data_IF_071999127683
#
_entry.id   IF_071999127683
#
_cell.length_a   1.000
_cell.length_b   1.000
_cell.length_c   1.000
_cell.angle_alpha   90.00
_cell.angle_beta   90.00
_cell.angle_gamma   90.00
#
_symmetry.space_group_name_H-M   'P 1'
#
loop_
_entity.id
_entity.type
_entity.pdbx_description
1 polymer ?
#
# COMPACT_ATOMS: atom_id res chain seq x y z
N UNK A 1 -31.23 -46.68 8.02
CA UNK A 1 -31.01 -48.36 7.09
C UNK A 1 -30.58 -49.29 8.52
N UNK A 2 -30.70 -50.18 8.66
CA UNK A 2 -29.69 -51.00 9.51
C UNK A 2 -29.07 -51.88 8.81
N UNK A 3 -27.76 -52.28 8.95
CA UNK A 3 -27.53 -53.41 8.39
C UNK A 3 -27.43 -54.65 9.44
N UNK A 4 -27.62 -55.73 8.94
CA UNK A 4 -27.89 -57.02 9.68
C UNK A 4 -25.80 -57.13 9.88
N UNK A 5 -25.65 -58.29 11.40
CA UNK A 5 -24.57 -58.67 11.45
C UNK A 5 -24.47 -59.62 11.03
N UNK A 6 -24.69 -59.87 9.41
CA UNK A 6 -23.77 -60.86 8.72
C UNK A 6 -23.17 -60.06 7.63
N UNK A 7 -23.90 -58.83 7.31
CA UNK A 7 -23.87 -57.48 5.96
C UNK A 7 -22.61 -56.68 6.41
N UNK A 8 -22.77 -56.96 8.41
CA UNK A 8 -21.72 -56.01 8.81
C UNK A 8 -20.07 -56.96 9.00
N UNK A 9 -20.45 -58.25 9.21
CA UNK A 9 -19.02 -59.15 8.87
C UNK A 9 -18.23 -58.92 7.75
N UNK A 10 -19.16 -59.59 6.92
CA UNK A 10 -18.61 -58.99 4.96
C UNK A 10 -17.91 -58.08 4.95
N UNK A 11 -18.50 -57.03 4.93
CA UNK A 11 -17.56 -55.57 4.95
C UNK A 11 -16.87 -55.27 5.61
N UNK A 12 -16.67 -55.75 6.71
CA UNK A 12 -15.56 -55.76 7.53
C UNK A 12 -14.19 -56.71 6.76
N UNK A 13 -14.77 -57.62 6.65
CA UNK A 13 -13.48 -58.82 6.19
C UNK A 13 -13.17 -58.09 4.98
N UNK A 14 -13.68 -57.47 3.65
CA UNK A 14 -13.24 -56.82 2.24
C UNK A 14 -13.38 -55.85 2.48
N UNK A 15 -12.80 -55.16 3.47
CA UNK A 15 -12.64 -53.29 4.01
C UNK A 15 -11.79 -53.10 3.28
N UNK A 16 -10.51 -53.77 2.91
CA UNK A 16 -9.37 -53.41 2.21
C UNK A 16 -9.65 -53.28 1.01
N UNK A 17 -10.56 -53.77 -0.05
CA UNK A 17 -10.58 -53.22 -0.93
C UNK A 17 -11.02 -52.12 -1.46
N UNK A 18 -10.99 -51.81 -2.92
CA UNK A 18 -11.46 -50.22 -3.32
C UNK A 18 -13.18 -50.29 -2.94
N UNK A 19 -13.58 -48.92 -2.97
CA UNK A 19 -14.88 -48.97 -2.34
C UNK A 19 -15.86 -49.12 -3.23
N UNK A 20 -15.90 -49.20 -4.77
CA UNK A 20 -16.30 -49.17 -5.56
C UNK A 20 -16.90 -50.78 -6.11
N UNK A 21 -15.72 -51.89 -5.92
CA UNK A 21 -15.30 -53.30 -6.22
C UNK A 21 -15.95 -53.68 -4.90
N UNK A 22 -15.70 -53.26 -3.51
CA UNK A 22 -16.46 -53.50 -2.46
C UNK A 22 -18.09 -53.57 -2.59
N UNK A 23 -18.73 -52.99 -2.63
CA UNK A 23 -20.04 -52.32 -2.81
C UNK A 23 -20.43 -53.12 -4.45
N UNK A 24 -19.39 -53.47 -5.05
CA UNK A 24 -20.61 -54.11 -5.97
C UNK A 24 -20.72 -55.73 -5.76
N UNK A 25 -19.48 -56.52 -4.67
CA UNK A 25 -19.75 -57.75 -4.05
C UNK A 25 -20.04 -57.76 -3.57
N UNK A 26 -20.65 -56.45 -1.96
CA UNK A 26 -21.82 -56.75 -1.76
C UNK A 26 -23.29 -57.02 -1.77
N UNK A 27 -23.46 -55.59 -2.94
CA UNK A 27 -24.74 -56.11 -3.66
C UNK A 27 -25.09 -57.23 -4.67
N UNK A 28 -23.78 -57.77 -5.61
CA UNK A 28 -24.33 -59.33 -5.40
C UNK A 28 -24.27 -60.65 -4.26
N UNK A 29 -23.60 -60.48 -3.19
CA UNK A 29 -23.74 -61.58 -2.29
C UNK A 29 -25.12 -61.21 -1.64
N UNK A 30 -25.74 -60.04 -1.26
CA UNK A 30 -26.83 -59.52 -0.57
C UNK A 30 -28.05 -59.49 -1.68
N UNK A 31 -28.41 -59.36 -3.09
CA UNK A 31 -29.37 -59.17 -3.32
C UNK A 31 -29.44 -57.98 -3.14
N UNK A 32 -28.73 -56.85 -2.67
CA UNK A 32 -28.85 -55.41 -2.64
C UNK A 32 -28.71 -54.54 -3.99
N UNK A 33 -28.98 -53.14 -3.40
CA UNK A 33 -28.58 -52.46 -4.44
C UNK A 33 -28.44 -50.69 -3.44
N UNK A 34 -27.03 -50.90 -2.63
CA UNK A 34 -26.15 -50.22 -1.97
C UNK A 34 -25.05 -49.18 -2.89
N UNK A 35 -25.45 -47.78 -2.92
CA UNK A 35 -24.24 -47.03 -3.51
C UNK A 35 -23.22 -46.43 -3.02
N UNK A 36 -22.22 -47.23 -3.71
CA UNK A 36 -20.59 -47.22 -2.82
C UNK A 36 -20.14 -45.54 -1.89
N UNK A 37 -20.92 -44.67 -1.85
CA UNK A 37 -21.11 -43.37 -0.92
C UNK A 37 -21.54 -43.81 0.36
N UNK A 38 -23.04 -44.74 0.64
CA UNK A 38 -23.00 -45.62 1.67
C UNK A 38 -22.22 -46.46 2.39
N UNK A 39 -22.02 -47.31 1.40
CA UNK A 39 -20.71 -48.62 2.06
C UNK A 39 -19.63 -47.56 2.76
N UNK A 40 -19.19 -46.79 1.42
CA UNK A 40 -17.74 -45.57 1.93
C UNK A 40 -18.11 -45.01 3.31
N UNK A 41 -19.51 -44.76 3.39
CA UNK A 41 -20.10 -44.00 5.13
C UNK A 41 -19.85 -44.92 6.09
N UNK A 42 -20.49 -45.83 5.85
CA UNK A 42 -20.82 -46.83 7.07
C UNK A 42 -19.03 -47.28 7.06
N UNK A 43 -18.29 -47.74 6.35
CA UNK A 43 -16.76 -48.26 6.75
C UNK A 43 -16.57 -46.73 7.42
N UNK A 44 -16.26 -45.97 6.86
CA UNK A 44 -15.77 -44.48 7.80
C UNK A 44 -16.39 -44.78 9.30
N UNK A 45 -17.63 -44.88 9.49
CA UNK A 45 -18.03 -45.13 11.08
C UNK A 45 -17.74 -46.31 11.62
N UNK A 46 -16.79 -46.80 10.91
CA UNK A 46 -16.91 -48.44 12.13
C UNK A 46 -15.01 -48.29 11.76
N UNK A 47 -14.16 -47.60 11.01
CA UNK A 47 -13.01 -47.58 11.26
C UNK A 47 -12.44 -48.52 10.29
N UNK A 48 -13.38 -49.18 9.14
CA UNK A 48 -13.07 -49.85 8.56
C UNK A 48 -12.29 -49.38 7.14
N UNK A 49 -11.19 -48.68 7.49
CA UNK A 49 -10.84 -47.61 6.14
C UNK A 49 -9.65 -48.65 5.43
N UNK A 50 -9.63 -48.66 3.89
CA UNK A 50 -8.35 -48.93 3.27
C UNK A 50 -7.32 -48.28 3.69
N UNK A 51 -5.95 -48.41 2.93
CA UNK A 51 -4.50 -48.13 3.65
C UNK A 51 -4.46 -47.10 3.37
N UNK A 52 -3.98 -45.79 4.02
CA UNK A 52 -3.83 -44.46 3.76
C UNK A 52 -3.27 -43.90 2.73
N UNK A 53 -3.10 -44.72 1.79
CA UNK A 53 -1.50 -44.35 1.32
C UNK A 53 -2.40 -43.25 -0.66
N UNK A 54 -3.74 -43.46 -0.43
CA UNK A 54 -4.36 -42.42 -1.34
C UNK A 54 -4.98 -40.81 -0.92
N UNK A 55 -4.99 -40.61 0.25
CA UNK A 55 -4.87 -39.49 0.97
C UNK A 55 -4.08 -38.68 1.38
N UNK A 56 -2.54 -39.15 1.77
CA UNK A 56 -1.68 -38.11 2.43
C UNK A 56 -0.30 -38.21 0.74
N UNK A 57 0.17 -36.91 0.64
CA UNK A 57 1.51 -36.91 -0.19
C UNK A 57 2.53 -38.00 0.77
N UNK A 58 3.38 -39.05 -0.16
CA UNK A 58 3.75 -39.52 -0.16
C UNK A 58 5.26 -38.54 0.82
N UNK A 59 5.97 -39.11 2.19
CA UNK A 59 7.03 -38.14 2.86
C UNK A 59 7.98 -38.31 1.45
N UNK A 60 8.42 -37.02 1.06
CA UNK A 60 9.32 -36.56 0.17
C UNK A 60 8.94 -35.79 -0.94
N UNK A 61 7.73 -36.23 -1.13
CA UNK A 61 6.93 -35.21 -2.07
C UNK A 61 7.14 -33.57 -2.32
N UNK A 62 7.88 -33.61 -3.50
CA UNK A 62 8.20 -31.77 -3.70
C UNK A 62 7.19 -31.38 -4.47
N UNK A 63 6.21 -30.29 -4.04
CA UNK A 63 5.59 -30.11 -5.07
C UNK A 63 6.43 -29.08 -6.14
N UNK A 64 5.89 -28.76 -7.19
CA UNK A 64 6.83 -29.08 -8.57
C UNK A 64 6.60 -27.47 -8.63
N UNK A 65 6.35 -26.65 -7.45
CA UNK A 65 6.48 -25.11 -7.64
C UNK A 65 7.63 -24.79 -6.68
N UNK A 66 8.13 -25.68 -5.68
CA UNK A 66 9.25 -25.56 -4.68
C UNK A 66 10.19 -25.00 -5.24
N UNK A 67 10.69 -23.73 -5.27
CA UNK A 67 11.77 -22.45 -5.62
C UNK A 67 11.48 -21.82 -6.13
N UNK A 68 10.07 -21.85 -7.14
CA UNK A 68 10.02 -21.13 -8.16
C UNK A 68 9.15 -19.81 -7.42
N UNK A 69 9.53 -18.75 -7.21
CA UNK A 69 9.33 -17.49 -7.28
C UNK A 69 8.55 -16.74 -8.20
N UNK A 70 7.21 -16.73 -8.22
CA UNK A 70 6.94 -15.95 -10.04
C UNK A 70 7.04 -16.80 -11.03
N UNK A 71 6.01 -18.17 -10.74
CA UNK A 71 6.04 -19.12 -11.43
C UNK A 71 5.35 -18.52 -12.96
N UNK A 72 4.49 -17.64 -12.69
CA UNK A 72 4.07 -16.71 -13.91
C UNK A 72 4.86 -15.97 -14.28
N UNK A 73 5.93 -15.69 -14.94
CA UNK A 73 6.38 -15.11 -15.72
C UNK A 73 6.12 -14.01 -15.71
N UNK A 74 6.76 -12.55 -16.92
CA UNK A 74 6.27 -11.98 -16.87
C UNK A 74 5.13 -11.87 -18.06
N UNK A 75 3.94 -11.17 -17.87
CA UNK A 75 2.57 -11.64 -18.30
C UNK A 75 1.74 -10.07 -19.40
N UNK A 76 1.39 -10.61 -20.41
CA UNK A 76 0.83 -9.33 -21.56
C UNK A 76 0.57 -7.78 -20.48
N UNK A 77 0.20 -7.94 -19.32
CA UNK A 77 0.18 -6.94 -18.37
C UNK A 77 0.86 -6.67 -17.21
N UNK A 78 2.36 -6.85 -17.32
CA UNK A 78 3.45 -6.96 -16.70
C UNK A 78 3.78 -5.92 -16.99
N UNK A 79 4.36 -4.82 -16.65
CA UNK A 79 5.42 -3.53 -16.87
C UNK A 79 6.61 -4.04 -17.53
N UNK A 80 6.86 -3.28 -18.63
CA UNK A 80 7.97 -3.94 -19.16
C UNK A 80 9.55 -2.84 -18.45
N UNK A 81 10.06 -3.84 -18.40
CA UNK A 81 11.79 -2.84 -18.32
C UNK A 81 11.87 -1.54 -19.18
N UNK A 82 11.82 -0.16 -18.72
CA UNK A 82 12.10 0.79 -19.20
C UNK A 82 10.89 1.57 -19.70
N UNK A 83 9.79 1.12 -19.36
CA UNK A 83 8.67 1.66 -19.58
C UNK A 83 8.06 3.32 -18.60
N UNK A 84 8.35 4.05 -18.99
CA UNK A 84 8.06 5.26 -18.49
C UNK A 84 6.42 5.79 -18.56
N UNK A 85 6.07 5.55 -17.17
CA UNK A 85 4.43 5.79 -17.02
C UNK A 85 3.61 7.58 -17.74
N UNK A 86 2.76 6.80 -18.41
CA UNK A 86 2.28 8.32 -19.35
C UNK A 86 2.33 9.69 -18.70
N UNK A 87 2.08 9.72 -17.24
CA UNK A 87 2.26 11.02 -16.29
C UNK A 87 3.50 11.79 -15.65
N UNK A 88 4.65 10.54 -16.10
CA UNK A 88 6.28 11.03 -16.31
C UNK A 88 6.25 12.15 -16.27
N UNK A 89 7.23 12.98 -15.82
CA UNK A 89 7.43 14.45 -16.16
C UNK A 89 9.39 14.59 -15.73
N UNK A 90 9.32 14.88 -16.35
CA UNK A 90 11.42 14.89 -16.35
C UNK A 90 12.07 16.26 -15.42
N UNK A 91 12.89 15.70 -14.74
CA UNK A 91 13.59 16.64 -13.90
C UNK A 91 13.64 17.80 -13.94
N UNK A 92 13.48 19.08 -13.38
CA UNK A 92 13.61 20.50 -13.62
C UNK A 92 12.17 20.80 -14.46
N UNK A 93 10.64 19.53 -14.29
CA UNK A 93 9.59 20.40 -14.78
C UNK A 93 9.06 21.11 -13.88
N UNK A 94 7.82 21.82 -14.09
CA UNK A 94 7.13 22.61 -13.27
C UNK A 94 5.98 21.88 -13.17
N UNK A 95 4.89 22.34 -11.91
CA UNK A 95 3.61 22.33 -11.79
C UNK A 95 3.04 22.85 -11.04
N UNK A 96 1.37 23.65 -10.51
CA UNK A 96 1.09 24.06 -9.67
C UNK A 96 0.13 23.54 -8.97
N UNK A 97 0.52 23.19 -7.80
CA UNK A 97 0.07 22.71 -6.49
C UNK A 97 -1.79 23.15 -6.09
N UNK A 98 -2.33 22.15 -5.25
CA UNK A 98 -3.73 22.50 -5.37
C UNK A 98 -3.91 23.84 -4.58
N UNK A 99 -2.77 24.60 -4.33
CA UNK A 99 -2.68 25.60 -2.95
C UNK A 99 -2.19 26.92 -4.01
N UNK A 100 -1.83 26.39 -5.25
CA UNK A 100 -1.53 27.66 -6.08
C UNK A 100 0.24 28.01 -5.66
N UNK A 101 1.05 27.10 -5.15
CA UNK A 101 2.25 27.30 -5.47
C UNK A 101 2.76 26.24 -6.66
N UNK A 102 4.25 26.83 -7.41
CA UNK A 102 4.90 26.30 -8.21
C UNK A 102 5.57 25.39 -7.34
N UNK A 103 5.50 24.01 -8.02
CA UNK A 103 6.76 23.31 -7.91
C UNK A 103 7.47 22.85 -8.40
N UNK A 104 8.74 22.61 -8.65
CA UNK A 104 9.96 22.16 -9.27
C UNK A 104 10.36 20.57 -9.22
N UNK A 105 10.64 19.53 -10.20
CA UNK A 105 10.80 18.15 -9.96
C UNK A 105 12.47 18.56 -9.55
N UNK A 106 13.35 17.88 -8.71
CA UNK A 106 14.54 18.17 -8.34
C UNK A 106 15.11 16.88 -8.58
N UNK A 107 14.33 15.50 -8.58
CA UNK A 107 15.18 14.22 -8.69
C UNK A 107 14.30 13.54 -9.04
N UNK A 108 14.28 12.10 -9.67
CA UNK A 108 13.29 10.79 -9.84
C UNK A 108 13.75 9.89 -9.22
N UNK A 109 11.86 9.08 -8.72
CA UNK A 109 11.28 9.41 -9.48
C UNK A 109 10.49 10.52 -9.34
N UNK A 110 10.00 11.16 -7.75
CA UNK A 110 9.04 12.06 -7.97
C UNK A 110 9.59 13.07 -6.58
N UNK A 111 10.47 13.24 -7.02
CA UNK A 111 11.12 14.24 -5.76
C UNK A 111 10.44 15.53 -6.15
N UNK A 112 9.44 15.99 -5.81
CA UNK A 112 9.03 17.61 -5.57
C UNK A 112 9.92 18.64 -4.97
N UNK A 113 9.85 19.85 -5.06
CA UNK A 113 10.16 20.78 -4.07
C UNK A 113 9.38 22.07 -4.39
N UNK A 114 8.87 22.88 -3.48
CA UNK A 114 8.73 23.81 -3.77
C UNK A 114 9.37 25.59 -4.39
N UNK A 115 8.65 25.88 -5.34
CA UNK A 115 10.10 26.47 -6.62
C UNK A 115 10.52 27.70 -5.35
N UNK A 116 10.09 28.20 -4.85
CA UNK A 116 10.48 29.76 -4.10
C UNK A 116 11.85 29.14 -3.18
N UNK A 117 11.27 28.28 -2.72
CA UNK A 117 12.45 27.50 -1.43
C UNK A 117 13.56 27.01 -1.98
N UNK A 118 13.44 26.12 -3.47
CA UNK A 118 14.61 26.14 -4.66
C UNK A 118 15.43 27.13 -4.50
N UNK A 119 14.73 28.51 -5.01
CA UNK A 119 15.59 29.07 -5.87
C UNK A 119 16.01 30.16 -4.30
N UNK A 120 15.38 30.30 -3.42
CA UNK A 120 16.23 30.75 -2.20
C UNK A 120 16.99 29.88 -1.51
N UNK A 121 17.00 28.76 -1.76
CA UNK A 121 18.16 28.11 -0.92
C UNK A 121 19.54 27.81 -1.95
N UNK A 122 19.02 27.76 -3.43
CA UNK A 122 20.40 27.75 -4.31
C UNK A 122 21.38 29.24 -3.90
N UNK A 123 20.84 30.35 -3.63
CA UNK A 123 21.52 31.36 -2.95
C UNK A 123 22.37 31.19 -1.59
N UNK A 124 21.04 31.20 -0.83
CA UNK A 124 21.52 31.96 0.50
C UNK A 124 21.62 30.33 1.48
N UNK A 125 21.73 29.03 0.93
CA UNK A 125 22.08 27.86 1.46
C UNK A 125 20.37 26.84 2.23
N UNK A 126 21.03 26.11 3.09
CA UNK A 126 19.55 25.60 3.88
C UNK A 126 18.73 26.16 4.33
N UNK A 127 17.35 26.44 3.98
CA UNK A 127 17.05 27.00 5.09
C UNK A 127 16.49 26.72 6.60
N UNK A 128 17.24 27.67 7.00
CA UNK A 128 16.95 27.81 8.60
C UNK A 128 16.09 27.07 9.44
N UNK A 129 16.28 26.35 10.38
CA UNK A 129 15.03 25.63 11.74
C UNK A 129 14.30 26.65 12.22
N UNK A 130 12.72 26.67 12.03
CA UNK A 130 12.22 27.64 12.11
C UNK A 130 11.90 28.78 11.49
N UNK A 131 12.07 29.07 10.44
CA UNK A 131 11.70 29.89 9.36
C UNK A 131 10.97 29.53 7.99
N UNK A 132 10.57 30.24 7.51
CA UNK A 132 9.74 30.05 6.31
C UNK A 132 9.96 31.14 5.37
N UNK A 133 9.81 30.92 3.86
CA UNK A 133 9.77 32.11 2.87
C UNK A 133 8.12 32.18 2.91
N UNK A 134 8.53 34.08 2.36
CA UNK A 134 7.39 34.41 1.88
C UNK A 134 7.64 35.25 0.92
N UNK A 135 6.03 35.61 -0.16
CA UNK A 135 6.24 36.64 -1.10
C UNK A 135 5.97 37.68 -0.59
N UNK A 136 6.57 38.94 -1.36
CA UNK A 136 6.37 39.94 -0.86
C UNK A 136 5.21 40.80 -1.59
N UNK A 137 4.89 40.64 -2.61
CA UNK A 137 4.10 40.75 -3.69
C UNK A 137 2.56 39.73 -3.27
N UNK A 138 2.50 38.94 -2.78
CA UNK A 138 1.74 37.71 -2.15
C UNK A 138 1.10 36.80 -3.47
N UNK A 139 2.02 36.95 -4.22
CA UNK A 139 1.88 36.27 -5.82
C UNK A 139 2.52 35.03 -5.59
N UNK A 140 1.79 33.87 -5.47
CA UNK A 140 2.45 32.46 -5.11
C UNK A 140 3.29 31.65 -6.42
N UNK A 141 3.15 32.39 -7.22
CA UNK A 141 3.45 32.42 -8.78
C UNK A 141 5.17 33.15 -8.77
N UNK A 142 4.93 33.93 -8.19
CA UNK A 142 6.52 35.01 -8.99
C UNK A 142 7.43 34.83 -7.75
N UNK A 143 8.26 33.90 -8.30
CA UNK A 143 9.62 33.30 -7.65
C UNK A 143 10.86 34.01 -7.49
N UNK A 144 10.73 35.09 -7.83
CA UNK A 144 12.02 35.79 -8.48
C UNK A 144 12.40 36.16 -6.91
N UNK A 145 13.92 36.16 -6.46
CA UNK A 145 14.25 35.95 -5.46
C UNK A 145 14.42 37.34 -4.64
N UNK A 146 14.36 38.68 -5.41
CA UNK A 146 14.05 39.89 -4.92
C UNK A 146 12.83 40.32 -4.23
N UNK A 147 11.52 39.19 -4.52
CA UNK A 147 10.14 38.87 -4.24
C UNK A 147 10.49 38.05 -3.20
N UNK A 148 11.22 37.29 -2.78
CA UNK A 148 11.47 36.19 -1.42
C UNK A 148 12.24 37.11 -0.21
N UNK A 149 11.15 36.70 0.64
CA UNK A 149 12.08 37.29 2.14
C UNK A 149 11.66 35.71 2.70
N UNK A 150 12.55 35.92 3.83
CA UNK A 150 13.01 34.84 5.06
C UNK A 150 12.50 35.78 5.97
N UNK A 151 11.53 34.79 6.42
CA UNK A 151 10.73 35.09 8.04
C UNK A 151 11.00 34.11 8.60
N UNK A 152 10.66 34.44 10.29
CA UNK A 152 10.53 33.44 11.36
C UNK A 152 9.35 33.00 11.36
N UNK A 153 8.71 31.65 12.03
CA UNK A 153 7.36 31.01 11.77
C UNK A 153 6.91 31.96 13.08
N UNK A 154 7.09 32.57 13.97
CA UNK A 154 6.50 33.70 14.71
C UNK A 154 5.69 34.62 14.09
N UNK A 155 6.30 35.45 13.00
CA UNK A 155 5.77 35.98 12.13
C UNK A 155 5.13 36.20 11.04
N UNK A 156 5.68 34.99 10.69
CA UNK A 156 4.56 34.09 9.61
C UNK A 156 2.68 33.84 10.54
N UNK A 157 3.08 33.79 11.51
CA UNK A 157 1.89 33.28 12.71
C UNK A 157 1.08 34.53 13.00
N UNK A 158 1.67 35.45 13.29
CA UNK A 158 0.91 37.11 13.43
C UNK A 158 0.42 37.25 11.93
N UNK A 159 1.36 37.36 11.15
CA UNK A 159 0.65 37.73 9.51
C UNK A 159 -0.72 37.12 9.09
N UNK A 160 -0.74 36.07 9.49
CA UNK A 160 -1.94 34.65 9.43
C UNK A 160 -3.27 35.16 9.88
N UNK A 161 -2.94 35.49 11.39
CA UNK A 161 -4.15 35.91 12.34
C UNK A 161 -4.40 37.55 11.95
N UNK A 162 -3.42 38.23 11.42
CA UNK A 162 -3.79 39.52 11.18
C UNK A 162 -4.58 39.59 9.91
N UNK A 163 -4.72 38.73 8.73
CA UNK A 163 -4.54 38.72 7.38
C UNK A 163 -4.09 39.59 6.22
N UNK A 164 -2.77 39.55 6.76
CA UNK A 164 -2.18 40.24 5.83
C UNK A 164 -1.50 40.50 4.47
N UNK A 165 -2.37 39.03 3.92
CA UNK A 165 -2.53 38.38 2.79
C UNK A 165 -2.90 39.93 1.76
N UNK A 166 -4.21 40.29 2.36
CA UNK A 166 -5.01 41.26 1.81
C UNK A 166 -4.82 42.58 1.71
N UNK A 167 -3.97 42.93 2.47
CA UNK A 167 -3.47 44.30 2.70
C UNK A 167 -2.65 44.39 1.40
N UNK A 168 -2.95 46.26 1.21
CA UNK A 168 -1.94 46.99 -0.17
C UNK A 168 -0.88 46.89 -0.08
N UNK A 169 -0.18 46.74 -1.07
CA UNK A 169 1.15 46.55 -1.13
C UNK A 169 2.58 47.35 -0.57
N UNK A 170 1.21 48.57 -0.88
CA UNK A 170 2.25 49.72 -0.13
C UNK A 170 2.04 49.87 1.34
N UNK A 171 1.41 48.74 2.26
CA UNK A 171 1.19 48.98 3.75
C UNK A 171 2.17 47.58 4.23
N UNK A 172 2.46 46.95 3.27
CA UNK A 172 3.42 45.24 3.72
C UNK A 172 4.53 45.61 4.13
N UNK A 173 5.01 46.61 3.59
CA UNK A 173 7.10 46.75 4.46
C UNK A 173 6.49 47.36 5.81
N UNK A 174 5.90 48.10 6.22
CA UNK A 174 5.31 48.78 7.42
C UNK A 174 4.83 47.64 8.58
N UNK A 175 3.69 46.87 7.91
CA UNK A 175 3.08 45.94 8.75
C UNK A 175 4.77 44.70 9.21
N UNK A 176 5.18 44.57 8.37
CA UNK A 176 6.47 43.80 8.59
C UNK A 176 7.63 44.52 9.71
N UNK A 177 7.39 45.66 9.89
CA UNK A 177 8.64 46.37 10.57
C UNK A 177 7.63 46.22 12.04
N UNK A 178 6.25 46.62 11.98
CA UNK A 178 5.90 46.57 13.05
C UNK A 178 5.45 45.25 13.84
N UNK A 179 5.24 44.44 13.06
CA UNK A 179 5.36 42.74 13.40
C UNK A 179 6.36 42.54 14.37
N UNK A 180 7.51 42.44 13.66
CA UNK A 180 9.13 42.41 13.92
C UNK A 180 9.39 43.13 15.14
N UNK A 181 8.68 44.21 15.51
CA UNK A 181 8.97 45.21 16.91
C UNK A 181 7.77 44.52 17.35
N UNK A 182 6.95 44.05 17.68
CA UNK A 182 6.29 43.85 18.38
C UNK A 182 6.62 42.38 18.76
N UNK A 183 7.14 41.31 18.40
CA UNK A 183 7.90 40.36 18.71
C UNK A 183 8.91 40.48 19.54
N UNK A 184 10.19 41.32 19.01
CA UNK A 184 11.22 41.61 19.34
C UNK A 184 10.98 42.13 21.23
N UNK A 185 9.41 43.21 21.33
CA UNK A 185 9.69 43.69 22.57
C UNK A 185 8.72 42.80 23.00
N UNK A 186 7.95 41.67 23.10
CA UNK A 186 7.69 40.72 23.51
C UNK A 186 8.88 39.95 24.06
N UNK A 187 9.87 39.51 23.18
CA UNK A 187 10.97 38.59 24.03
C UNK A 187 11.39 39.14 24.93
N UNK A 188 12.04 40.41 24.66
CA UNK A 188 12.75 41.59 25.96
C UNK A 188 11.77 41.19 27.34
N UNK A 189 10.36 41.22 27.06
CA UNK A 189 9.78 41.61 27.92
C UNK A 189 9.59 39.97 28.85
N UNK A 190 10.00 39.02 28.31
CA UNK A 190 9.82 37.75 28.95
C UNK A 190 11.24 37.19 29.20
N UNK A 191 12.37 38.11 29.32
CA UNK A 191 13.64 37.35 29.74
C UNK A 191 13.59 38.15 31.57
#
# INVERSE_FOLDING_TARGET
MKYTEQQLAFIKENSKLPRIELTELFNEAFGENKGAKAIGGLCKRYGWLTDKKYWNFSKGNIAWNKGVTGYMGANKTSFKKGLVPHNYRPVGSERITKDGYIEVKIKDPKTWRLKHIHVWEQVNGKLPTGHCIIFNDSNRKNCDLSNLQLITREENARFNKSGYSHYPQELKPTLRVITKLDITAKQLSSQ
#
